data_IF_947505827009
#
_entry.id   IF_947505827009
#
_cell.length_a   1.000
_cell.length_b   1.000
_cell.length_c   1.000
_cell.angle_alpha   90.00
_cell.angle_beta   90.00
_cell.angle_gamma   90.00
#
_symmetry.space_group_name_H-M   'P 1'
#
loop_
_entity.id
_entity.type
_entity.pdbx_description
1 polymer ?
#
# COMPACT_ATOMS: atom_id res chain seq x y z
N UNK A 1 -29.53 -0.73 10.26
CA UNK A 1 -28.95 -2.16 10.37
C UNK A 1 -28.18 -2.57 8.91
N UNK A 2 -28.70 -2.45 7.83
CA UNK A 2 -28.26 -2.84 6.20
C UNK A 2 -27.04 -1.67 6.04
N UNK A 3 -27.23 -0.61 6.03
CA UNK A 3 -26.33 0.16 5.56
C UNK A 3 -24.98 -0.37 6.05
N UNK A 4 -24.84 -0.27 7.59
CA UNK A 4 -23.56 -0.53 8.27
C UNK A 4 -22.67 -2.02 7.76
N UNK A 5 -23.80 -2.99 7.50
CA UNK A 5 -22.98 -4.14 6.94
C UNK A 5 -22.86 -4.18 5.72
N UNK A 6 -23.10 -3.16 4.70
CA UNK A 6 -22.62 -3.14 3.57
C UNK A 6 -21.88 -1.85 3.58
N UNK A 7 -21.29 -1.08 4.41
CA UNK A 7 -20.03 0.08 4.40
C UNK A 7 -18.98 -1.14 4.90
N UNK A 8 -19.24 -1.89 6.21
CA UNK A 8 -18.39 -2.42 5.96
C UNK A 8 -18.12 -3.88 5.43
N UNK A 9 -18.80 -4.28 4.54
CA UNK A 9 -18.19 -5.54 3.40
C UNK A 9 -17.54 -4.79 2.14
N UNK A 10 -17.89 -3.31 1.68
CA UNK A 10 -16.47 -2.70 0.55
C UNK A 10 -15.48 -2.20 1.28
N UNK A 11 -15.43 -1.80 2.50
CA UNK A 11 -14.05 -1.94 3.40
C UNK A 11 -13.10 -2.89 3.74
N UNK A 12 -13.62 -3.86 3.72
CA UNK A 12 -12.65 -5.11 3.73
C UNK A 12 -12.72 -5.95 2.40
N UNK A 13 -13.41 -5.80 1.03
CA UNK A 13 -13.24 -5.75 -0.14
C UNK A 13 -11.94 -4.42 -0.56
N UNK A 14 -11.97 -3.78 -0.42
CA UNK A 14 -11.16 -2.27 -0.76
C UNK A 14 -9.59 -2.66 0.17
N UNK A 15 -9.67 -3.37 1.37
CA UNK A 15 -8.45 -3.44 2.19
C UNK A 15 -7.39 -5.21 0.88
N UNK A 16 -8.58 -5.69 0.77
CA UNK A 16 -7.78 -7.19 0.53
C UNK A 16 -7.56 -6.96 -0.87
N UNK A 17 -8.28 -5.58 -1.83
CA UNK A 17 -7.55 -5.75 -3.09
C UNK A 17 -6.27 -4.61 -2.87
N UNK A 18 -6.29 -3.55 -1.99
CA UNK A 18 -4.91 -3.03 -1.54
C UNK A 18 -3.74 -4.27 -0.88
N UNK A 19 -3.92 -5.12 -0.24
CA UNK A 19 -2.75 -5.88 0.14
C UNK A 19 -2.83 -6.82 -1.22
N UNK A 20 -3.44 -7.47 -2.44
CA UNK A 20 -3.11 -8.06 -3.17
C UNK A 20 -2.67 -7.42 -4.21
N UNK A 21 -2.84 -6.11 -4.22
CA UNK A 21 -1.76 -5.00 -4.85
C UNK A 21 0.24 -4.78 -4.76
N UNK A 22 -0.07 -4.98 -3.13
CA UNK A 22 1.29 -5.17 -2.55
C UNK A 22 1.86 -6.29 -2.65
N UNK A 23 1.02 -7.30 -2.47
CA UNK A 23 1.73 -8.92 -2.65
C UNK A 23 2.20 -8.61 -4.07
N UNK A 24 1.33 -8.64 -5.32
CA UNK A 24 2.17 -8.48 -6.34
C UNK A 24 3.39 -7.29 -6.60
N UNK A 25 3.52 -6.30 -5.90
CA UNK A 25 4.79 -5.01 -6.07
C UNK A 25 5.56 -6.21 -5.59
N UNK A 26 5.73 -6.02 -4.34
CA UNK A 26 6.67 -7.18 -3.60
C UNK A 26 7.17 -8.35 -4.59
N UNK A 27 6.27 -9.48 -5.16
CA UNK A 27 6.51 -10.32 -6.57
C UNK A 27 6.96 -9.68 -6.97
N UNK A 28 7.05 -8.96 -7.67
CA UNK A 28 7.72 -8.35 -9.47
C UNK A 28 9.03 -7.17 -9.01
N UNK A 29 8.75 -6.64 -7.28
CA UNK A 29 9.87 -5.56 -7.06
C UNK A 29 9.26 -4.26 -8.03
N UNK A 30 8.57 -4.50 -7.66
CA UNK A 30 8.02 -3.10 -8.92
C UNK A 30 7.19 -2.14 -7.68
N UNK A 31 7.71 -1.20 -7.36
CA UNK A 31 9.44 -0.45 -7.20
C UNK A 31 10.27 -0.88 -7.27
N UNK A 32 11.65 -1.19 -8.10
CA UNK A 32 12.85 -1.44 -7.66
C UNK A 32 12.86 -0.99 -6.12
N UNK A 33 13.23 -2.03 -5.29
CA UNK A 33 13.91 -1.62 -3.88
C UNK A 33 12.53 -1.75 -3.00
N UNK A 34 11.50 -2.15 -2.90
CA UNK A 34 10.25 -2.24 -2.61
C UNK A 34 10.31 -3.38 -1.69
N UNK A 35 11.13 -4.26 -2.17
CA UNK A 35 11.54 -5.42 -1.44
C UNK A 35 12.60 -5.11 -0.27
N UNK A 36 13.26 -4.03 -0.47
CA UNK A 36 14.30 -3.96 -0.10
C UNK A 36 13.87 -3.69 1.63
N UNK A 37 12.83 -2.22 1.53
CA UNK A 37 12.28 -1.91 1.91
C UNK A 37 11.17 -2.66 2.68
N UNK A 38 11.00 -4.02 2.76
CA UNK A 38 9.68 -4.34 3.06
C UNK A 38 10.55 -5.61 4.24
N UNK A 39 11.84 -5.64 3.63
CA UNK A 39 12.72 -6.50 4.19
C UNK A 39 13.28 -5.71 5.52
N UNK A 40 13.85 -4.26 5.70
CA UNK A 40 14.12 -3.27 6.44
C UNK A 40 13.60 -3.46 7.76
N UNK A 41 12.47 -3.61 6.80
CA UNK A 41 11.28 -3.66 8.49
C UNK A 41 11.21 -4.62 9.09
N UNK A 42 10.87 -5.63 8.45
CA UNK A 42 11.16 -6.54 9.14
C UNK A 42 12.18 -7.10 9.92
N UNK A 43 13.25 -6.61 9.70
CA UNK A 43 14.32 -6.76 10.86
C UNK A 43 14.12 -5.74 11.34
N UNK A 44 13.75 -4.88 11.68
CA UNK A 44 13.16 -3.60 12.88
C UNK A 44 12.07 -4.67 13.70
N UNK A 45 11.32 -5.78 13.56
CA UNK A 45 10.61 -6.51 14.44
C UNK A 45 8.91 -6.22 13.86
N UNK A 46 8.71 -5.59 12.85
CA UNK A 46 7.80 -5.75 12.55
C UNK A 46 6.98 -7.20 11.61
N UNK A 47 6.03 -7.30 12.06
CA UNK A 47 5.28 -8.61 11.03
C UNK A 47 5.17 -8.35 9.56
N UNK A 48 5.25 -9.33 8.70
CA UNK A 48 4.70 -8.80 7.20
C UNK A 48 3.40 -8.46 7.10
N UNK A 49 2.60 -8.47 7.85
CA UNK A 49 1.42 -8.47 7.94
C UNK A 49 1.11 -6.40 7.81
N UNK A 50 2.02 -6.55 9.35
CA UNK A 50 1.71 -4.46 9.78
C UNK A 50 2.36 -4.21 8.62
N UNK A 51 3.42 -4.52 7.68
CA UNK A 51 4.37 -3.73 6.81
C UNK A 51 3.42 -3.96 5.24
N UNK A 52 2.54 -5.03 5.10
CA UNK A 52 2.13 -4.85 3.95
C UNK A 52 0.60 -3.86 4.11
N UNK A 53 0.01 -3.81 5.42
CA UNK A 53 -0.62 -2.73 5.64
C UNK A 53 -0.25 -1.47 5.37
N UNK A 54 0.61 -1.01 6.13
CA UNK A 54 1.29 -0.03 6.49
C UNK A 54 2.03 0.64 5.07
N UNK A 55 2.30 -0.34 4.29
CA UNK A 55 2.47 0.18 2.26
C UNK A 55 1.26 0.15 1.47
N UNK A 56 -0.01 -0.39 2.09
CA UNK A 56 -1.04 -0.66 1.38
C UNK A 56 -1.72 0.66 1.67
N UNK A 57 -1.44 1.80 2.86
CA UNK A 57 -2.12 3.02 3.05
C UNK A 57 -1.31 4.11 2.58
N UNK A 58 0.14 3.85 2.48
CA UNK A 58 0.81 4.81 1.14
C UNK A 58 0.11 4.59 -0.21
N UNK A 59 0.14 3.43 -0.71
CA UNK A 59 -0.51 3.42 -1.78
C UNK A 59 -1.80 3.68 -2.02
N UNK A 60 -2.59 3.48 -1.22
CA UNK A 60 -4.26 4.13 -1.36
C UNK A 60 -3.98 5.85 -0.94
N UNK A 61 -3.09 6.45 -0.71
CA UNK A 61 -2.97 7.65 -0.75
C UNK A 61 -2.47 8.26 -2.00
N UNK A 62 -1.82 7.33 -2.89
CA UNK A 62 -0.99 8.07 -4.29
C UNK A 62 -2.18 7.58 -5.12
N UNK A 63 -2.77 6.59 -5.04
CA UNK A 63 -4.20 6.39 -5.80
C UNK A 63 -5.69 7.51 -5.58
N UNK A 64 -5.29 8.45 -4.28
CA UNK A 64 -6.37 9.01 -3.82
C UNK A 64 -5.75 10.53 -4.83
N UNK A 65 -4.48 10.63 -4.98
CA UNK A 65 -3.87 11.79 -5.60
C UNK A 65 -4.49 11.83 -7.21
N UNK A 66 -4.42 10.34 -7.41
CA UNK A 66 -4.14 10.12 -9.16
C UNK A 66 -5.91 10.04 -9.57
N UNK A 67 -7.04 10.05 -8.51
CA UNK A 67 -8.22 10.04 -8.93
C UNK A 67 -8.40 11.40 -8.26
N UNK A 68 -8.32 12.37 -8.10
CA UNK A 68 -8.44 13.37 -7.61
C UNK A 68 -7.76 14.44 -8.58
N UNK A 69 -6.77 14.32 -9.44
CA UNK A 69 -6.48 14.59 -10.80
C UNK A 69 -4.96 15.74 -9.96
N UNK A 70 -4.93 15.54 -8.76
CA UNK A 70 -3.89 16.30 -8.14
C UNK A 70 -2.44 15.77 -8.96
N UNK A 71 -2.30 14.79 -9.48
CA UNK A 71 -1.56 14.04 -10.31
C UNK A 71 -1.84 13.77 -11.95
N UNK A 72 -0.88 13.58 -12.84
CA UNK A 72 -1.40 12.70 -14.16
C UNK A 72 -1.20 11.62 -14.08
N UNK A 73 -0.08 11.23 -13.46
CA UNK A 73 0.33 10.01 -13.41
C UNK A 73 0.73 9.52 -11.56
N UNK A 74 0.77 8.08 -12.25
CA UNK A 74 1.84 7.55 -11.19
C UNK A 74 2.94 7.70 -10.86
N UNK A 75 3.41 8.60 -9.61
CA UNK A 75 5.27 8.95 -9.68
C UNK A 75 5.52 7.95 -8.59
N UNK A 76 6.26 6.69 -9.41
CA UNK A 76 7.40 5.72 -8.39
C UNK A 76 8.30 5.83 -7.86
N UNK A 77 9.19 6.68 -8.44
CA UNK A 77 10.34 7.79 -7.03
C UNK A 77 9.51 8.37 -5.81
N UNK A 78 8.63 9.06 -6.00
CA UNK A 78 7.97 9.35 -5.08
C UNK A 78 7.09 8.47 -3.73
N UNK A 79 6.66 7.61 -4.52
CA UNK A 79 5.90 6.23 -3.75
C UNK A 79 6.85 5.64 -3.13
N UNK A 80 8.30 5.15 -3.37
CA UNK A 80 9.10 4.52 -2.70
C UNK A 80 9.84 5.33 -1.73
N UNK A 81 9.97 6.53 -2.22
CA UNK A 81 10.30 7.40 -0.91
C UNK A 81 9.58 7.76 -0.02
N UNK A 82 8.51 7.35 0.12
CA UNK A 82 7.25 8.14 0.60
C UNK A 82 7.21 6.08 1.63
N UNK A 83 7.58 5.17 1.09
CA UNK A 83 7.25 4.01 1.84
C UNK A 83 8.70 4.08 2.76
N UNK A 84 9.90 4.01 1.71
CA UNK A 84 11.30 4.62 2.87
C UNK A 84 11.15 5.43 4.36
N UNK A 85 10.38 6.38 3.97
CA UNK A 85 10.04 7.03 5.23
C UNK A 85 9.16 6.84 6.25
N UNK A 86 8.45 5.22 6.01
CA UNK A 86 7.74 4.52 7.09
C UNK A 86 8.80 3.60 8.14
N UNK A 87 10.27 3.98 7.98
CA UNK A 87 11.50 3.35 8.79
C UNK A 87 11.49 4.31 9.71
#
# INVERSE_FOLDING_TARGET
MLLKKWFNKRQIERRQYLLEAIDNQLSDNDPDGIAAVFEEMKDRGYSSLEVKEMFAAVFEGELHRLNNAKVKEFDRDRYLQALKALK
#
